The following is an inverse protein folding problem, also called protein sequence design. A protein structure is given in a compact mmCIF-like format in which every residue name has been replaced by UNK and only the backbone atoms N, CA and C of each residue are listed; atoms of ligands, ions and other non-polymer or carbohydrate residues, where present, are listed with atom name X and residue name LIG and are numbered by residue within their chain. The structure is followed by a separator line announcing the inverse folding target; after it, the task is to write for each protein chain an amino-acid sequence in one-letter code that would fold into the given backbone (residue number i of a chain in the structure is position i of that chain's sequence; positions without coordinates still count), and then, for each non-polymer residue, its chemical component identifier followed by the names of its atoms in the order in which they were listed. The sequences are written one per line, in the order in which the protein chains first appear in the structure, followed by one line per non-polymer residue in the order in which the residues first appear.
data_IF_951535887720
#
_entry.id   IF_951535887720
#
_cell.length_a   1.000
_cell.length_b   1.000
_cell.length_c   1.000
_cell.angle_alpha   90.00
_cell.angle_beta   90.00
_cell.angle_gamma   90.00
#
_symmetry.space_group_name_H-M   'P 1'
#
loop_
_entity.id
_entity.type
_entity.pdbx_description
1 polymer ?
#
# COMPACT_ATOMS: atom_id res chain seq x y z
N UNK A 1 -7.71 -18.75 -8.73
CA UNK A 1 -8.19 -18.31 -7.31
C UNK A 1 -8.73 -17.11 -7.22
N UNK A 2 -9.59 -16.62 -6.48
CA UNK A 2 -10.61 -15.65 -6.27
C UNK A 2 -9.64 -14.96 -5.29
N UNK A 3 -9.92 -13.40 -4.95
CA UNK A 3 -9.23 -12.44 -4.16
C UNK A 3 -9.03 -13.49 -2.63
N UNK A 4 -10.17 -13.57 -2.17
CA UNK A 4 -10.09 -14.45 -1.07
C UNK A 4 -9.41 -15.90 -0.74
N UNK A 5 -9.52 -16.78 -1.80
CA UNK A 5 -8.40 -17.68 -1.85
C UNK A 5 -7.11 -17.69 -1.46
N UNK A 6 -6.28 -16.30 -2.49
CA UNK A 6 -4.86 -15.93 -2.48
C UNK A 6 -4.54 -14.80 -0.94
N UNK A 7 -5.96 -14.14 -0.49
CA UNK A 7 -5.46 -13.54 1.00
C UNK A 7 -5.76 -14.87 2.07
N UNK A 8 -6.35 -16.20 1.60
CA UNK A 8 -5.98 -16.97 2.74
C UNK A 8 -4.92 -17.67 2.53
N UNK A 9 -4.61 -18.16 1.40
CA UNK A 9 -3.00 -18.60 0.97
C UNK A 9 -1.60 -17.87 1.67
N UNK A 10 -1.93 -16.18 1.47
CA UNK A 10 -1.25 -15.14 2.43
C UNK A 10 -0.96 -15.29 3.82
N UNK A 11 -2.13 -15.46 4.10
CA UNK A 11 -2.70 -15.46 5.82
C UNK A 11 -2.11 -16.55 6.36
N UNK A 12 -2.07 -17.65 5.73
CA UNK A 12 -1.51 -18.97 6.07
C UNK A 12 -0.02 -19.23 6.12
N UNK A 13 0.60 -18.29 4.58
CA UNK A 13 2.09 -18.28 4.12
C UNK A 13 2.50 -17.42 5.40
N UNK A 14 2.32 -16.28 5.90
CA UNK A 14 2.67 -15.56 7.11
C UNK A 14 2.85 -16.64 8.17
N UNK A 15 1.63 -16.92 8.66
CA UNK A 15 1.37 -17.57 9.99
C UNK A 15 2.78 -18.57 10.02
N UNK A 16 3.14 -19.48 8.95
CA UNK A 16 3.54 -20.41 9.00
C UNK A 16 4.98 -20.03 8.43
N UNK A 17 5.11 -19.23 7.87
CA UNK A 17 6.54 -18.66 7.65
C UNK A 17 7.18 -19.58 6.02
N UNK A 18 6.02 -19.61 5.36
CA UNK A 18 6.40 -20.31 4.00
C UNK A 18 6.23 -19.03 3.11
N UNK A 19 8.06 -18.45 3.38
CA UNK A 19 8.29 -17.15 2.47
C UNK A 19 7.77 -17.62 0.92
N UNK A 20 8.00 -18.51 0.36
CA UNK A 20 7.62 -18.69 -1.32
C UNK A 20 6.26 -19.03 -1.49
N UNK A 21 5.42 -19.27 -0.80
CA UNK A 21 3.67 -18.88 -0.99
C UNK A 21 3.55 -17.91 -0.74
N UNK A 22 3.97 -16.69 0.40
CA UNK A 22 4.19 -15.91 0.90
C UNK A 22 4.19 -14.76 -0.34
N UNK A 23 5.47 -14.68 -1.16
CA UNK A 23 5.44 -14.07 -2.71
C UNK A 23 4.85 -14.76 -3.66
N UNK A 24 4.35 -15.98 -4.00
CA UNK A 24 3.37 -15.85 -4.42
C UNK A 24 2.00 -15.63 -4.60
N UNK A 25 1.59 -15.81 -3.37
CA UNK A 25 0.15 -15.42 -3.32
C UNK A 25 0.24 -13.65 -3.69
N UNK A 26 1.02 -12.72 -2.61
CA UNK A 26 1.33 -11.36 -2.89
C UNK A 26 1.44 -10.83 -4.61
N UNK A 27 2.25 -12.09 -5.28
CA UNK A 27 2.51 -11.37 -6.54
C UNK A 27 0.70 -11.66 -7.59
N UNK A 28 0.41 -12.42 -7.07
CA UNK A 28 -1.27 -13.19 -7.56
C UNK A 28 -2.31 -11.91 -7.19
N UNK A 29 -2.40 -11.16 -5.58
CA UNK A 29 -3.18 -10.28 -5.36
C UNK A 29 -2.58 -9.00 -6.14
N UNK A 30 -0.91 -8.89 -6.26
CA UNK A 30 -1.00 -7.53 -7.15
C UNK A 30 -1.16 -7.52 -8.69
N UNK A 31 -1.69 -8.78 -9.22
CA UNK A 31 -1.98 -8.86 -10.72
C UNK A 31 -3.60 -8.56 -10.99
N UNK A 32 -4.47 -8.81 -9.53
CA UNK A 32 -5.65 -8.40 -9.57
C UNK A 32 -5.72 -6.81 -9.53
N UNK A 33 -6.71 -6.18 -9.88
CA UNK A 33 -7.56 -4.92 -10.43
C UNK A 33 -8.01 -5.06 -8.60
N UNK A 34 -7.36 -4.51 -7.75
CA UNK A 34 -7.73 -4.09 -6.37
C UNK A 34 -7.78 -2.55 -5.81
N UNK A 35 -8.43 -2.16 -5.44
CA UNK A 35 -8.72 -0.87 -4.56
C UNK A 35 -7.58 -0.64 -4.15
N UNK A 36 -7.56 0.87 -3.75
CA UNK A 36 -6.19 1.77 -3.55
C UNK A 36 -6.39 1.01 -1.96
N UNK A 37 -7.98 1.36 -1.77
CA UNK A 37 -8.03 0.59 0.29
C UNK A 37 -7.66 -0.64 0.37
N UNK A 38 -7.94 -1.51 -0.12
CA UNK A 38 -7.80 -2.88 -0.26
C UNK A 38 -6.49 -3.00 -0.20
N UNK A 39 -4.92 -2.14 -1.01
CA UNK A 39 -3.72 -2.78 -1.24
C UNK A 39 -3.35 -2.18 0.52
N UNK A 40 -3.75 -1.27 0.89
CA UNK A 40 -3.58 -0.35 2.16
C UNK A 40 -4.10 -1.63 3.14
N UNK A 41 -5.00 -2.26 3.44
CA UNK A 41 -5.09 -3.12 4.15
C UNK A 41 -4.69 -3.86 4.15
N UNK A 42 -4.15 -4.52 3.08
CA UNK A 42 -2.95 -6.09 2.97
C UNK A 42 -1.82 -5.58 3.16
N UNK A 43 -1.59 -4.25 2.76
CA UNK A 43 -0.13 -3.76 3.13
C UNK A 43 0.18 -3.96 4.70
N UNK A 44 -1.05 -3.64 5.27
CA UNK A 44 -1.23 -3.27 6.96
C UNK A 44 -1.06 -4.23 7.98
N UNK A 45 -1.84 -5.51 6.97
CA UNK A 45 -2.23 -6.87 7.21
C UNK A 45 -1.66 -7.68 7.83
N UNK A 46 -0.02 -7.71 6.53
CA UNK A 46 0.83 -8.45 6.07
C UNK A 46 2.01 -7.84 6.01
N UNK A 47 2.31 -6.81 6.89
CA UNK A 47 3.17 -6.04 6.55
C UNK A 47 3.93 -5.94 5.24
N UNK A 48 3.17 -5.41 4.16
CA UNK A 48 4.33 -5.62 2.97
C UNK A 48 4.35 -4.22 2.48
N UNK A 49 5.20 -3.65 2.81
CA UNK A 49 5.51 -2.00 1.94
C UNK A 49 5.50 -1.78 0.69
N UNK A 50 5.24 -2.81 0.03
CA UNK A 50 5.11 -2.67 -1.55
C UNK A 50 3.80 -2.27 -1.55
N UNK A 51 2.65 -3.00 -1.00
CA UNK A 51 1.34 -2.90 -1.20
C UNK A 51 1.13 -1.31 -0.41
N UNK A 52 1.34 -1.18 0.89
CA UNK A 52 1.54 0.14 1.22
C UNK A 52 1.63 1.33 -0.36
N UNK A 53 3.01 1.21 -0.25
CA UNK A 53 3.23 2.32 -1.16
C UNK A 53 2.35 2.22 -2.24
N UNK A 54 1.82 1.54 -3.28
CA UNK A 54 1.48 1.07 -4.14
C UNK A 54 -0.56 1.77 -3.47
N UNK A 55 -1.07 1.51 -2.90
CA UNK A 55 -2.00 1.88 -2.36
C UNK A 55 -2.02 2.98 -2.27
N UNK A 56 -1.53 4.07 -1.37
CA UNK A 56 -1.23 5.25 -0.73
C UNK A 56 -1.04 6.26 -1.93
N UNK A 57 0.05 5.71 -2.75
CA UNK A 57 -0.06 6.20 -4.52
C UNK A 57 -1.36 6.80 -5.26
N UNK A 58 -2.04 5.32 -5.28
CA UNK A 58 -3.17 5.18 -5.96
C UNK A 58 -4.41 6.09 -5.49
N UNK A 59 -4.41 6.03 -4.23
CA UNK A 59 -5.46 6.12 -3.43
C UNK A 59 -5.04 8.04 -3.80
N UNK A 60 -4.24 8.91 -3.79
CA UNK A 60 -3.62 10.14 -3.64
C UNK A 60 -4.03 10.20 -4.97
N UNK A 61 -3.71 9.51 -6.38
CA UNK A 61 -4.31 9.96 -7.83
C UNK A 61 -5.48 9.63 -7.79
N UNK A 62 -6.41 9.24 -6.58
CA UNK A 62 -7.86 9.30 -6.77
C UNK A 62 -8.67 10.50 -6.73
N UNK A 63 -9.61 10.82 -7.99
CA UNK A 63 -10.45 12.21 -7.32
C UNK A 63 -11.16 12.07 -6.40
N UNK A 64 -12.20 10.80 -6.31
CA UNK A 64 -13.03 10.42 -5.04
C UNK A 64 -12.43 10.73 -3.81
N UNK A 65 -12.75 11.18 -2.83
CA UNK A 65 -12.98 11.57 -1.03
C UNK A 65 -12.83 10.13 -0.85
N UNK A 66 -12.08 9.68 0.26
CA UNK A 66 -12.22 8.92 1.59
C UNK A 66 -13.59 8.52 1.64
N UNK A 67 -13.95 7.56 1.63
CA UNK A 67 -15.54 7.26 1.84
C UNK A 67 -15.22 6.85 3.55
N UNK A 68 -16.41 7.06 3.93
CA UNK A 68 -16.84 6.71 5.63
C UNK A 68 -16.29 5.37 6.19
N UNK A 69 -16.64 4.00 5.29
CA UNK A 69 -16.09 2.85 5.75
C UNK A 69 -14.74 2.38 5.24
N UNK A 70 -14.02 3.46 4.45
CA UNK A 70 -12.83 3.31 4.29
C UNK A 70 -11.55 3.91 5.71
N UNK A 71 -12.36 4.58 6.50
CA UNK A 71 -11.96 5.42 7.43
C UNK A 71 -11.71 4.44 8.81
N UNK A 72 -11.96 3.08 8.53
CA UNK A 72 -11.39 2.12 9.66
C UNK A 72 -9.94 1.29 9.21
N UNK A 73 -9.95 1.45 7.78
CA UNK A 73 -8.53 1.20 7.54
C UNK A 73 -7.52 1.89 7.45
N UNK A 74 -7.72 3.27 7.12
CA UNK A 74 -6.95 4.42 7.53
C UNK A 74 -6.95 4.81 8.92
N UNK A 75 -6.16 4.25 9.82
CA UNK A 75 -5.98 4.73 10.89
C UNK A 75 -5.84 6.66 10.85
N UNK A 76 -5.62 7.41 11.96
CA UNK A 76 -5.47 8.77 12.05
C UNK A 76 -4.48 9.53 11.34
N UNK A 77 -3.66 8.36 11.96
CA UNK A 77 -2.00 8.48 11.39
C UNK A 77 -1.94 8.51 9.76
N UNK A 78 -2.38 7.15 9.29
CA UNK A 78 -2.45 6.99 7.77
C UNK A 78 -3.25 8.27 6.84
N UNK A 79 -4.76 9.19 7.53
CA UNK A 79 -5.45 10.38 7.02
C UNK A 79 -4.21 11.13 7.00
N UNK A 80 -3.50 11.37 7.99
CA UNK A 80 -2.30 12.84 8.02
C UNK A 80 -1.55 12.63 5.97
N UNK A 81 -1.12 11.49 6.32
CA UNK A 81 -0.50 11.25 5.55
C UNK A 81 -0.66 11.12 4.06
N UNK A 82 -2.11 10.54 4.19
CA UNK A 82 -2.43 11.04 2.58
C UNK A 82 -2.83 11.88 2.44
N UNK A 83 -3.88 13.25 3.59
CA UNK A 83 -3.64 14.30 2.97
C UNK A 83 -2.91 15.12 2.42
N UNK A 84 -1.10 14.93 3.45
CA UNK A 84 -0.25 15.69 2.71
C UNK A 84 0.48 14.39 1.31
N UNK A 85 0.36 13.68 1.10
CA UNK A 85 0.27 12.80 -0.37
C UNK A 85 -0.69 13.13 -1.66
N UNK A 86 -1.93 13.19 -1.03
CA UNK A 86 -3.00 14.20 -2.15
C UNK A 86 -2.27 15.79 -2.23
N UNK A 87 -2.14 16.38 -0.98
CA UNK A 87 -1.79 18.17 -1.51
C UNK A 87 -0.67 18.02 -2.20
N UNK A 88 0.68 17.22 -2.18
CA UNK A 88 1.62 16.95 -2.73
C UNK A 88 1.73 16.49 -4.83
N UNK A 89 0.54 15.46 -4.99
CA UNK A 89 0.10 15.25 -5.96
C UNK A 89 -0.51 16.55 -6.66
N UNK A 90 -1.61 17.27 -6.11
CA UNK A 90 -2.02 18.66 -6.57
C UNK A 90 -0.89 19.66 -6.86
N UNK A 91 -0.26 19.91 -6.01
CA UNK A 91 0.94 20.82 -6.04
C UNK A 91 1.85 20.72 -7.17
N UNK A 92 2.22 19.19 -7.49
CA UNK A 92 2.95 19.07 -8.61
C UNK A 92 2.20 18.95 -9.79
N UNK A 93 1.04 18.23 -10.23
CA UNK A 93 -0.01 18.86 -11.34
C UNK A 93 -0.40 20.21 -11.71
N UNK A 94 -0.14 21.24 -10.64
CA UNK A 94 -0.05 22.72 -11.22
C UNK A 94 1.03 23.21 -11.68
N UNK A 95 2.42 22.47 -11.29
CA UNK A 95 3.45 22.74 -11.88
C UNK A 95 3.91 22.11 -12.89
N UNK A 96 3.13 21.08 -13.70
CA UNK A 96 3.57 20.10 -14.64
C UNK A 96 4.39 19.13 -14.56
N UNK A 97 5.04 18.86 -12.77
CA UNK A 97 5.51 18.11 -12.22
C UNK A 97 5.36 17.01 -11.96
N UNK A 98 6.21 15.57 -12.04
CA UNK A 98 5.42 14.24 -11.26
C UNK A 98 6.32 14.19 -10.39
N UNK A 99 5.28 14.01 -8.94
CA UNK A 99 6.24 13.31 -7.81
C UNK A 99 6.92 12.52 -7.94
N UNK A 100 8.06 12.48 -7.15
CA UNK A 100 8.98 11.18 -7.63
C UNK A 100 8.74 10.17 -6.24
N UNK A 101 9.01 8.70 -6.76
CA UNK A 101 8.77 7.57 -5.82
C UNK A 101 9.77 7.89 -4.82
N UNK A 102 10.78 8.31 -4.31
CA UNK A 102 11.36 8.38 -3.37
C UNK A 102 10.85 9.44 -2.42
N UNK A 103 10.10 10.82 -2.80
CA UNK A 103 9.50 12.08 -2.33
C UNK A 103 7.97 10.91 -1.43
N UNK A 104 7.28 10.07 -2.06
CA UNK A 104 6.30 9.61 -1.32
C UNK A 104 6.25 8.15 0.08
N UNK A 105 7.93 8.02 -0.57
CA UNK A 105 8.87 6.71 0.29
C UNK A 105 9.45 7.71 1.35
N UNK A 106 9.61 9.30 1.49
CA UNK A 106 10.04 10.03 2.82
C UNK A 106 8.78 10.21 3.40
N UNK A 107 7.29 10.29 2.81
CA UNK A 107 6.01 10.56 3.86
C UNK A 107 5.47 9.53 4.73
N UNK A 108 5.99 8.33 3.73
CA UNK A 108 5.29 7.07 4.71
C UNK A 108 6.40 6.30 5.01
N UNK A 109 7.95 6.91 5.59
CA UNK A 109 9.03 6.02 6.20
C UNK A 109 8.74 5.63 7.07
N UNK A 110 8.40 6.62 8.06
CA UNK A 110 8.09 5.54 9.49
C UNK A 110 6.74 4.48 9.69
N UNK A 111 6.03 4.76 8.18
CA UNK A 111 5.05 3.00 7.60
C UNK A 111 5.82 2.24 7.36
N UNK A 112 6.67 2.10 6.45
CA UNK A 112 6.99 1.51 5.77
C UNK A 112 8.46 0.67 6.39
N UNK A 113 9.05 1.14 7.58
CA UNK A 113 9.94 1.09 8.38
C UNK A 113 9.80 -0.71 9.05
N UNK A 114 8.42 -0.99 9.17
CA UNK A 114 8.41 -2.16 9.54
C UNK A 114 8.44 -3.47 9.52
N UNK A 115 8.67 -3.77 7.90
CA UNK A 115 8.90 -4.95 7.30
C UNK A 115 10.40 -5.39 7.49
N UNK A 116 9.92 -6.66 7.72
CA UNK A 116 11.76 -7.99 7.20
C UNK A 116 12.08 -7.62 5.84
N UNK A 117 10.80 -7.53 4.78
CA UNK A 117 11.30 -7.60 3.43
C UNK A 117 11.94 -6.26 2.49
N UNK A 118 11.74 -5.36 2.89
CA UNK A 118 11.46 -4.03 2.25
C UNK A 118 13.09 -3.08 2.14
N UNK A 119 14.36 -4.05 2.61
CA UNK A 119 15.52 -3.73 2.16
C UNK A 119 16.20 -4.78 1.25
N UNK A 120 15.55 -6.11 0.74
CA UNK A 120 16.38 -7.04 -0.10
C UNK A 120 15.97 -6.99 -1.30
N UNK A 121 14.96 -5.53 -1.97
CA UNK A 121 14.94 -5.60 -3.20
C UNK A 121 15.39 -4.57 -3.98
N UNK A 122 16.18 -3.38 -3.12
CA UNK A 122 16.38 -2.04 -3.13
C UNK A 122 17.43 -1.57 -3.03
N UNK A 123 18.85 -2.70 -2.92
CA UNK A 123 19.97 -2.45 -2.34
C UNK A 123 20.54 -2.85 -3.74
#
# INVERSE_FOLDING_TARGET
MDRIGWESALKLATKWGFSNIRKKALAELHKMSLEPIEYIDIGKKYRVGQFLFDGYKELALREDSIKDGELDILDSHSVGRYSNLRDMFRAAADKKKSVDDAQIRSVLKEELMEDEGYWKRNA
#
